data_IF_425077889057
#
_entry.id   IF_425077889057
#
_cell.length_a   1.000
_cell.length_b   1.000
_cell.length_c   1.000
_cell.angle_alpha   90.00
_cell.angle_beta   90.00
_cell.angle_gamma   90.00
#
_symmetry.space_group_name_H-M   'P 1'
#
loop_
_entity.id
_entity.type
_entity.pdbx_description
1 polymer ?
#
# COMPACT_ATOMS: atom_id res chain seq x y z
N UNK A 1 -22.72 -10.43 -17.70
CA UNK A 1 -20.95 -10.69 -17.86
C UNK A 1 -21.51 -8.95 -17.01
N UNK A 2 -20.78 -9.32 -15.78
CA UNK A 2 -20.25 -7.94 -14.39
C UNK A 2 -19.39 -6.91 -15.48
N UNK A 3 -19.60 -5.74 -16.06
CA UNK A 3 -18.66 -5.21 -16.60
C UNK A 3 -18.07 -4.68 -15.67
N UNK A 4 -17.00 -5.14 -14.87
CA UNK A 4 -15.99 -5.08 -13.96
C UNK A 4 -15.38 -3.71 -14.75
N UNK A 5 -16.22 -2.40 -14.04
CA UNK A 5 -15.31 -1.22 -14.28
C UNK A 5 -14.04 -1.19 -14.58
N UNK A 6 -13.08 -1.04 -15.76
CA UNK A 6 -11.48 -1.50 -15.39
C UNK A 6 -10.65 -0.15 -14.86
N UNK A 7 -10.63 -1.04 -13.68
CA UNK A 7 -9.94 0.20 -11.88
C UNK A 7 -8.65 0.13 -12.82
N UNK A 8 -8.24 1.46 -12.43
CA UNK A 8 -6.97 2.25 -12.89
C UNK A 8 -6.02 1.68 -11.72
N UNK A 9 -5.43 0.58 -12.59
CA UNK A 9 -4.28 0.38 -11.89
C UNK A 9 -3.31 1.00 -10.74
N UNK A 10 -2.84 2.21 -11.66
CA UNK A 10 -1.93 3.40 -11.13
C UNK A 10 -2.55 3.94 -9.71
N UNK A 11 -3.84 4.04 -10.67
CA UNK A 11 -4.74 4.64 -9.04
C UNK A 11 -4.52 4.04 -7.73
N UNK A 12 -4.71 2.35 -7.79
CA UNK A 12 -5.08 1.62 -7.04
C UNK A 12 -3.48 1.58 -6.35
N UNK A 13 -2.34 1.71 -7.03
CA UNK A 13 -1.38 1.89 -6.66
C UNK A 13 -0.44 2.99 -5.32
N UNK A 14 -1.42 4.08 -6.16
CA UNK A 14 -1.64 5.39 -5.64
C UNK A 14 -2.09 5.45 -4.11
N UNK A 15 -3.15 5.06 -4.58
CA UNK A 15 -4.00 4.62 -3.31
C UNK A 15 -3.13 4.17 -1.71
N UNK A 16 -2.82 2.84 -2.31
CA UNK A 16 -2.27 1.87 -1.61
C UNK A 16 -0.92 2.83 -1.02
N UNK A 17 -0.21 3.35 -1.76
CA UNK A 17 1.12 4.09 -1.43
C UNK A 17 0.66 5.10 -0.20
N UNK A 18 -0.24 6.17 -0.48
CA UNK A 18 -0.86 6.93 0.39
C UNK A 18 -1.45 6.54 1.81
N UNK A 19 -2.06 5.34 1.53
CA UNK A 19 -2.27 4.20 2.97
C UNK A 19 -1.09 4.07 3.64
N UNK A 20 0.09 3.33 3.15
CA UNK A 20 1.06 3.29 3.93
C UNK A 20 1.76 4.20 4.42
N UNK A 21 1.66 5.15 3.95
CA UNK A 21 2.37 6.50 3.89
C UNK A 21 1.75 7.36 5.79
N UNK A 22 0.20 7.35 5.31
CA UNK A 22 -0.54 8.16 6.12
C UNK A 22 -0.11 7.13 7.55
N UNK A 23 0.27 5.83 7.34
CA UNK A 23 0.27 4.85 8.24
C UNK A 23 1.53 4.95 9.01
N UNK A 24 2.30 5.13 8.31
CA UNK A 24 4.09 5.53 9.09
C UNK A 24 4.17 7.03 9.38
N UNK A 25 3.45 7.87 9.11
CA UNK A 25 2.94 8.75 10.02
C UNK A 25 2.73 9.57 11.10
N UNK A 26 1.38 8.11 10.91
CA UNK A 26 0.43 8.63 11.98
C UNK A 26 1.47 7.53 13.41
N UNK A 27 1.83 6.53 12.77
CA UNK A 27 2.41 5.81 13.70
C UNK A 27 4.10 6.15 14.09
N UNK A 28 4.34 6.53 13.31
CA UNK A 28 6.00 6.86 13.32
C UNK A 28 6.43 5.53 13.25
N UNK A 29 7.75 5.40 14.73
CA UNK A 29 8.72 4.25 13.92
C UNK A 29 7.57 2.74 13.91
N UNK A 30 7.41 2.06 12.62
CA UNK A 30 6.42 0.57 13.07
C UNK A 30 7.08 -0.01 11.57
N UNK A 31 7.28 -1.41 12.25
CA UNK A 31 7.70 -2.56 11.30
C UNK A 31 6.97 -2.78 9.91
N UNK A 32 8.20 -3.03 8.94
CA UNK A 32 7.52 -3.46 7.40
C UNK A 32 6.59 -4.49 7.72
N UNK A 33 6.46 -5.28 8.46
CA UNK A 33 5.36 -6.75 9.19
C UNK A 33 4.23 -5.96 9.42
N UNK A 34 4.24 -4.88 10.90
CA UNK A 34 3.10 -4.65 10.95
C UNK A 34 2.27 -3.53 10.05
N UNK A 35 2.55 -3.24 8.94
CA UNK A 35 2.15 -2.73 7.86
C UNK A 35 1.69 -3.58 7.30
N UNK A 36 2.29 -4.55 6.94
CA UNK A 36 1.34 -5.45 5.98
C UNK A 36 0.70 -6.18 6.40
N UNK A 37 0.08 -6.76 8.50
CA UNK A 37 -0.27 -7.26 9.00
C UNK A 37 -2.01 -5.90 9.03
N UNK A 38 -1.51 -4.78 9.22
CA UNK A 38 -2.28 -3.67 9.30
C UNK A 38 -3.59 -3.47 8.11
N UNK A 39 -2.38 -3.67 6.62
CA UNK A 39 -3.25 -3.08 5.66
C UNK A 39 -3.70 -4.09 4.59
N UNK A 40 -3.57 -5.35 5.16
CA UNK A 40 -3.56 -6.77 4.45
C UNK A 40 -2.92 -6.70 3.12
N UNK A 41 -2.05 -6.03 3.45
CA UNK A 41 -0.71 -5.94 1.71
C UNK A 41 0.10 -7.37 1.83
N UNK A 42 -0.03 -7.73 0.88
CA UNK A 42 0.90 -8.77 0.60
C UNK A 42 2.56 -8.14 0.31
N UNK A 43 3.63 -8.91 1.35
CA UNK A 43 5.05 -8.08 1.47
C UNK A 43 5.77 -8.17 -0.06
N UNK A 44 5.14 -8.36 -1.18
CA UNK A 44 5.65 -7.74 -2.12
C UNK A 44 5.19 -6.67 -2.62
N UNK A 45 3.88 -6.15 -2.73
CA UNK A 45 3.66 -4.96 -2.81
C UNK A 45 3.96 -4.06 -1.58
N UNK A 46 3.69 -4.18 -0.01
CA UNK A 46 4.49 -3.36 0.72
C UNK A 46 5.97 -3.08 0.10
N UNK A 47 6.97 -4.25 -0.73
CA UNK A 47 8.11 -4.32 -0.93
C UNK A 47 8.26 -2.82 -1.88
N UNK A 48 7.54 -3.12 -3.08
CA UNK A 48 7.14 -2.41 -3.94
C UNK A 48 7.05 -0.80 -3.40
N UNK A 49 5.90 -0.65 -2.60
CA UNK A 49 5.51 0.54 -2.34
C UNK A 49 7.11 1.03 -1.42
N UNK A 50 7.66 0.78 -0.68
CA UNK A 50 8.65 0.78 -0.06
C UNK A 50 10.22 1.51 -0.98
N UNK A 51 10.47 0.35 -1.86
CA UNK A 51 11.31 0.62 -2.44
C UNK A 51 11.08 2.21 -3.31
N UNK A 52 9.67 2.59 -4.22
CA UNK A 52 9.78 3.47 -4.63
C UNK A 52 9.93 4.91 -3.76
N UNK A 53 10.06 4.71 -2.64
CA UNK A 53 10.14 5.61 -1.48
C UNK A 53 11.91 5.94 -1.13
N UNK A 54 12.37 5.40 -1.64
CA UNK A 54 13.76 5.63 -1.70
C UNK A 54 14.23 6.54 -2.54
#
# INVERSE_FOLDING_TARGET
MDILRKGNKDLIKDINRYTVLNLIREKGEITRTEIAKKCDFGMSTLTYILDDLQ
#
